data_IF_137395458762
#
_entry.id   IF_137395458762
#
_cell.length_a   1.000
_cell.length_b   1.000
_cell.length_c   1.000
_cell.angle_alpha   90.00
_cell.angle_beta   90.00
_cell.angle_gamma   90.00
#
_symmetry.space_group_name_H-M   'P 1'
#
loop_
_entity.id
_entity.type
_entity.pdbx_description
1 polymer ?
#
# COMPACT_ATOMS: atom_id res chain seq x y z
N UNK A 1 -21.77 42.15 41.99
CA UNK A 1 -21.31 42.40 40.43
C UNK A 1 -20.51 41.27 40.17
N UNK A 2 -20.71 40.38 39.32
CA UNK A 2 -19.90 39.20 38.68
C UNK A 2 -19.31 39.97 37.18
N UNK A 3 -18.18 39.81 37.05
CA UNK A 3 -17.66 39.24 35.72
C UNK A 3 -17.73 38.23 34.93
N UNK A 4 -17.46 38.54 33.63
CA UNK A 4 -18.61 37.65 32.34
C UNK A 4 -17.45 36.56 31.81
N UNK A 5 -18.39 36.10 31.20
CA UNK A 5 -17.68 34.30 30.74
C UNK A 5 -16.90 35.09 29.53
N UNK A 6 -15.73 34.08 29.20
CA UNK A 6 -15.27 34.20 27.77
C UNK A 6 -15.13 32.59 27.38
N UNK A 7 -16.43 32.74 25.91
CA UNK A 7 -16.50 31.48 25.27
C UNK A 7 -15.32 31.49 24.28
N UNK A 8 -14.38 30.41 24.47
CA UNK A 8 -13.35 30.30 23.87
C UNK A 8 -13.61 29.17 22.34
N UNK A 9 -13.90 29.63 21.66
CA UNK A 9 -14.74 28.48 20.28
C UNK A 9 -13.40 28.51 19.90
N UNK A 10 -13.31 26.84 19.96
CA UNK A 10 -11.96 26.28 19.20
C UNK A 10 -12.82 25.85 17.65
N UNK A 11 -12.11 26.79 16.53
CA UNK A 11 -12.60 26.29 15.21
C UNK A 11 -11.71 25.08 14.81
N UNK A 12 -12.53 23.97 14.44
CA UNK A 12 -12.00 22.72 13.37
C UNK A 12 -11.16 23.26 12.52
N UNK A 13 -10.46 22.86 12.08
CA UNK A 13 -9.20 23.23 11.09
C UNK A 13 -9.55 22.15 10.24
N UNK A 14 -10.34 22.16 9.05
CA UNK A 14 -10.77 20.95 8.40
C UNK A 14 -9.66 21.51 7.58
N UNK A 15 -8.46 20.10 7.49
CA UNK A 15 -7.66 20.02 6.93
C UNK A 15 -8.57 19.44 5.01
N UNK A 16 -8.23 20.84 4.14
CA UNK A 16 -8.40 20.83 3.38
C UNK A 16 -7.48 19.52 2.60
N UNK A 17 -7.78 18.23 1.87
CA UNK A 17 -6.70 17.75 0.88
C UNK A 17 -6.68 17.62 -0.35
N UNK A 18 -7.56 18.37 -0.82
CA UNK A 18 -7.13 18.91 -2.73
C UNK A 18 -5.78 19.35 -3.43
N UNK A 19 -5.24 19.63 -2.17
CA UNK A 19 -3.92 19.87 -2.85
C UNK A 19 -2.53 19.15 -3.07
N UNK A 20 -3.20 17.36 -2.90
CA UNK A 20 -2.31 16.32 -3.28
C UNK A 20 -2.17 16.35 -5.28
N UNK A 21 -2.16 17.29 -5.99
CA UNK A 21 -1.79 17.12 -7.11
C UNK A 21 -0.09 16.85 -7.15
N UNK A 22 0.00 16.14 -7.03
CA UNK A 22 1.98 15.52 -7.14
C UNK A 22 1.49 14.76 -8.82
N UNK A 23 1.36 15.76 -9.64
CA UNK A 23 2.66 15.59 -11.11
C UNK A 23 3.67 15.56 -10.50
N UNK A 24 4.39 14.61 -10.53
CA UNK A 24 6.55 14.42 -10.40
C UNK A 24 6.22 13.10 -11.11
N UNK A 25 6.93 13.16 -11.79
CA UNK A 25 7.64 12.11 -13.12
C UNK A 25 8.68 11.82 -12.31
N UNK A 26 8.52 10.61 -11.29
CA UNK A 26 9.69 9.64 -11.03
C UNK A 26 10.14 8.63 -11.99
N UNK A 27 11.01 9.57 -12.84
CA UNK A 27 11.79 8.68 -14.03
C UNK A 27 12.40 7.45 -13.54
N UNK A 28 11.51 6.02 -13.87
CA UNK A 28 11.62 4.65 -13.27
C UNK A 28 12.78 3.85 -14.39
N UNK A 29 13.55 4.43 -14.74
CA UNK A 29 14.67 3.91 -15.42
C UNK A 29 15.82 3.38 -15.09
N UNK A 30 16.49 3.69 -13.82
CA UNK A 30 17.43 3.84 -13.11
C UNK A 30 18.12 2.26 -12.22
N UNK A 31 16.95 1.51 -12.63
CA UNK A 31 17.58 0.36 -11.73
C UNK A 31 17.20 -1.16 -12.15
N UNK A 32 17.67 -1.38 -13.29
CA UNK A 32 17.70 -3.06 -13.79
C UNK A 32 18.95 -2.84 -15.05
N UNK A 33 20.20 -3.22 -14.42
CA UNK A 33 21.44 -4.11 -14.46
C UNK A 33 22.14 -5.06 -14.08
N UNK A 34 22.38 -6.10 -14.11
CA UNK A 34 23.28 -7.10 -13.72
C UNK A 34 22.42 -8.20 -13.27
N UNK A 35 22.03 -8.99 -14.13
CA UNK A 35 22.92 -10.18 -14.02
C UNK A 35 22.25 -11.44 -15.83
N UNK A 36 22.65 -11.40 -16.82
CA UNK A 36 22.92 -12.26 -17.94
C UNK A 36 24.26 -12.92 -17.70
N UNK A 37 23.20 -14.51 -17.67
CA UNK A 37 24.43 -15.45 -17.65
C UNK A 37 24.10 -16.26 -18.93
N UNK A 38 25.32 -16.50 -19.86
CA UNK A 38 25.57 -17.09 -20.97
C UNK A 38 25.63 -18.32 -20.73
N UNK A 39 25.03 -19.05 -21.65
CA UNK A 39 25.57 -20.35 -22.65
C UNK A 39 24.82 -21.11 -23.21
N UNK A 40 25.65 -21.01 -24.37
CA UNK A 40 24.92 -21.31 -25.43
C UNK A 40 25.42 -22.72 -26.03
N UNK A 41 24.59 -23.31 -26.72
CA UNK A 41 24.68 -24.30 -28.10
C UNK A 41 23.80 -25.07 -28.26
N UNK A 42 22.80 -25.68 -29.57
CA UNK A 42 23.20 -25.40 -31.15
C UNK A 42 22.17 -25.86 -31.85
N UNK A 43 22.26 -24.67 -32.64
CA UNK A 43 21.22 -25.19 -33.89
C UNK A 43 21.53 -26.82 -34.67
N UNK A 44 20.70 -27.47 -35.93
CA UNK A 44 20.09 -26.68 -36.78
C UNK A 44 18.64 -26.79 -37.52
N UNK A 45 18.50 -25.68 -38.48
CA UNK A 45 17.10 -25.97 -39.22
C UNK A 45 17.21 -27.04 -40.46
N UNK A 46 15.84 -27.06 -40.65
CA UNK A 46 15.19 -27.79 -42.24
C UNK A 46 14.21 -27.04 -41.82
N UNK A 47 13.01 -27.25 -43.12
CA UNK A 47 12.85 -26.88 -44.40
C UNK A 47 11.49 -26.74 -44.66
N UNK A 48 11.03 -26.67 -45.96
CA UNK A 48 9.76 -25.98 -46.46
C UNK A 48 8.49 -26.33 -46.52
N UNK A 49 7.61 -25.09 -46.31
CA UNK A 49 6.47 -24.62 -47.18
C UNK A 49 5.44 -25.89 -48.18
N UNK A 50 4.43 -25.41 -48.24
CA UNK A 50 3.06 -24.73 -47.63
C UNK A 50 1.86 -25.62 -48.03
N UNK A 51 1.26 -26.09 -47.05
CA UNK A 51 -0.66 -25.98 -47.66
C UNK A 51 -1.65 -25.90 -46.45
N UNK A 52 -3.13 -26.17 -47.36
CA UNK A 52 -4.03 -25.54 -47.03
C UNK A 52 -4.80 -25.51 -45.80
N UNK A 53 -6.05 -24.78 -45.58
CA UNK A 53 -7.17 -24.87 -44.84
C UNK A 53 -7.64 -25.31 -43.29
N UNK A 54 -8.11 -25.06 -42.71
CA UNK A 54 -8.99 -23.66 -42.57
C UNK A 54 -9.37 -23.15 -41.03
N UNK A 55 -9.52 -21.99 -40.79
CA UNK A 55 -9.73 -21.12 -39.61
C UNK A 55 -9.49 -22.34 -37.95
N UNK A 56 -8.96 -22.27 -37.13
CA UNK A 56 -9.16 -22.39 -35.98
C UNK A 56 -10.03 -21.52 -35.30
N UNK A 57 -11.38 -22.37 -34.95
CA UNK A 57 -12.76 -21.44 -33.70
C UNK A 57 -11.43 -20.53 -33.27
N UNK A 58 -12.16 -18.87 -33.08
CA UNK A 58 -11.62 -17.99 -31.71
C UNK A 58 -11.36 -19.15 -30.94
N UNK A 59 -10.57 -19.45 -29.84
CA UNK A 59 -9.92 -20.17 -29.04
C UNK A 59 -10.67 -18.94 -28.11
N UNK A 60 -11.49 -18.56 -27.15
CA UNK A 60 -11.38 -18.11 -26.33
C UNK A 60 -10.34 -17.70 -25.24
N UNK A 61 -9.80 -16.84 -25.52
CA UNK A 61 -8.76 -16.32 -24.55
C UNK A 61 -9.24 -16.10 -23.21
N UNK A 62 -8.99 -16.97 -22.24
CA UNK A 62 -9.95 -16.87 -21.34
C UNK A 62 -9.27 -15.13 -20.69
N UNK A 63 -10.32 -14.50 -20.62
CA UNK A 63 -10.79 -12.65 -20.16
C UNK A 63 -9.91 -12.81 -19.21
N UNK A 64 -8.93 -12.55 -19.72
CA UNK A 64 -7.67 -12.41 -18.52
C UNK A 64 -8.04 -10.87 -17.82
N UNK A 65 -8.54 -10.02 -17.79
CA UNK A 65 -9.15 -9.02 -17.84
C UNK A 65 -10.24 -9.15 -16.07
N UNK A 66 -10.99 -10.38 -16.01
CA UNK A 66 -11.40 -10.88 -14.77
C UNK A 66 -11.01 -11.10 -13.73
N UNK A 67 -9.62 -10.37 -13.18
CA UNK A 67 -9.03 -10.85 -11.51
C UNK A 67 -10.59 -10.50 -11.16
N UNK A 68 -10.89 -11.21 -10.44
CA UNK A 68 -12.01 -11.26 -9.27
C UNK A 68 -11.58 -10.14 -8.23
N UNK A 69 -12.38 -9.53 -8.03
CA UNK A 69 -12.07 -8.25 -7.64
C UNK A 69 -11.45 -8.38 -5.75
N UNK A 70 -12.55 -9.41 -5.23
CA UNK A 70 -12.29 -9.52 -3.96
C UNK A 70 -10.81 -10.30 -3.54
N UNK A 71 -10.36 -11.18 -4.62
CA UNK A 71 -9.58 -11.93 -4.23
C UNK A 71 -8.20 -11.17 -4.32
N UNK A 72 -8.36 -10.29 -4.95
CA UNK A 72 -7.14 -9.13 -5.17
C UNK A 72 -6.86 -8.39 -3.82
N UNK A 73 -7.99 -7.61 -3.00
CA UNK A 73 -7.79 -7.25 -1.94
C UNK A 73 -8.09 -7.84 -0.63
N UNK A 74 -8.48 -8.89 -0.69
CA UNK A 74 -7.91 -9.94 0.11
C UNK A 74 -6.11 -10.32 0.04
N UNK A 75 -5.87 -10.04 -0.91
CA UNK A 75 -4.54 -10.54 -1.18
C UNK A 75 -3.64 -8.82 -0.56
N UNK A 76 -4.07 -7.94 -0.73
CA UNK A 76 -4.17 -6.52 -0.14
C UNK A 76 -3.82 -6.82 1.44
N UNK A 77 -4.77 -7.47 2.14
CA UNK A 77 -5.55 -7.28 3.25
C UNK A 77 -4.11 -8.63 3.99
N UNK A 78 -3.86 -9.55 3.45
CA UNK A 78 -3.15 -10.54 3.63
C UNK A 78 -1.32 -9.51 3.74
N UNK A 79 -1.10 -8.86 3.14
CA UNK A 79 0.08 -8.18 2.58
C UNK A 79 0.24 -7.10 3.81
N UNK A 80 -0.89 -6.84 4.06
CA UNK A 80 -0.93 -5.82 5.16
C UNK A 80 -0.74 -6.52 6.51
N UNK A 81 -1.05 -7.44 7.00
CA UNK A 81 -0.38 -8.84 7.87
C UNK A 81 1.02 -8.98 7.57
N UNK A 82 1.75 -9.23 7.08
CA UNK A 82 3.17 -9.50 6.30
C UNK A 82 3.78 -8.48 6.88
N UNK A 83 3.51 -7.08 6.44
CA UNK A 83 3.75 -5.63 6.61
C UNK A 83 4.21 -5.90 8.06
N UNK A 84 3.00 -6.55 8.66
CA UNK A 84 3.55 -5.99 10.13
C UNK A 84 4.51 -6.71 11.24
N UNK A 85 4.21 -8.11 10.72
CA UNK A 85 5.38 -9.42 10.98
C UNK A 85 6.62 -8.78 10.59
N UNK A 86 6.67 -8.37 9.39
CA UNK A 86 8.36 -7.96 9.20
C UNK A 86 8.74 -6.60 9.76
N UNK A 87 7.92 -5.30 9.98
CA UNK A 87 7.95 -4.28 10.69
C UNK A 87 8.15 -4.67 12.34
N UNK A 88 7.39 -5.52 13.14
CA UNK A 88 7.73 -5.62 14.22
C UNK A 88 9.40 -6.86 14.20
N UNK A 89 9.29 -7.29 13.99
CA UNK A 89 11.13 -8.01 13.39
C UNK A 89 12.12 -6.81 13.58
N UNK A 90 11.95 -6.17 12.62
CA UNK A 90 12.74 -5.00 12.52
C UNK A 90 12.70 -4.17 13.96
N UNK A 91 11.73 -3.79 14.15
CA UNK A 91 11.95 -3.03 15.27
C UNK A 91 12.57 -3.99 16.67
N UNK A 92 11.86 -4.60 16.87
CA UNK A 92 12.64 -6.00 17.87
C UNK A 92 14.22 -6.08 17.76
N UNK A 93 14.96 -6.08 16.82
CA UNK A 93 15.99 -6.00 16.52
C UNK A 93 16.97 -4.94 16.73
N UNK A 94 15.98 -3.50 16.22
CA UNK A 94 16.37 -2.36 16.76
C UNK A 94 16.57 -1.99 18.22
N UNK A 95 15.53 -2.22 19.33
CA UNK A 95 15.43 -2.64 20.20
C UNK A 95 16.57 -3.19 20.81
N UNK A 96 16.61 -4.16 20.21
CA UNK A 96 18.36 -4.96 20.90
C UNK A 96 19.65 -4.64 20.59
N UNK A 97 19.54 -3.28 19.60
CA UNK A 97 20.67 -2.53 19.45
C UNK A 97 20.62 -1.40 19.99
N UNK A 98 19.56 -0.84 20.79
CA UNK A 98 19.35 0.19 20.95
C UNK A 98 20.35 1.38 21.69
N UNK A 99 21.17 0.67 22.26
CA UNK A 99 22.13 1.60 22.78
C UNK A 99 23.21 2.08 22.08
N UNK A 100 23.21 1.78 20.40
CA UNK A 100 23.82 1.93 19.11
C UNK A 100 23.14 2.99 18.49
N UNK A 101 21.90 3.18 18.75
CA UNK A 101 20.89 4.13 17.86
C UNK A 101 21.82 5.67 18.98
N UNK A 102 21.66 6.84 17.95
CA UNK A 102 21.39 8.09 18.19
C UNK A 102 21.01 8.23 19.18
N UNK A 103 19.71 8.27 18.96
CA UNK A 103 18.40 8.83 19.50
C UNK A 103 17.27 7.53 20.26
N UNK A 104 17.55 6.98 21.25
CA UNK A 104 17.36 5.69 21.47
C UNK A 104 15.56 6.06 22.04
N UNK A 105 15.33 7.18 22.66
CA UNK A 105 14.01 7.63 23.17
C UNK A 105 12.82 7.91 21.63
N UNK A 106 13.32 8.18 20.41
CA UNK A 106 12.97 8.08 19.17
C UNK A 106 12.36 6.82 18.68
N UNK A 107 13.08 5.72 18.65
CA UNK A 107 12.72 4.72 18.46
C UNK A 107 11.44 4.32 19.16
N UNK A 108 11.29 4.46 21.13
CA UNK A 108 10.28 4.40 20.77
C UNK A 108 9.17 5.07 20.71
N UNK A 109 9.24 6.15 20.72
CA UNK A 109 7.96 7.71 20.04
C UNK A 109 7.57 6.86 18.41
N UNK A 110 8.36 6.39 17.68
CA UNK A 110 8.38 5.71 16.25
C UNK A 110 7.36 4.82 16.19
N UNK A 111 8.45 3.80 17.38
CA UNK A 111 7.42 2.29 17.87
C UNK A 111 5.53 2.70 18.52
N UNK A 112 5.12 3.77 19.10
CA UNK A 112 4.33 3.71 19.44
C UNK A 112 3.35 4.31 18.63
N UNK A 113 4.13 5.48 17.18
CA UNK A 113 3.07 6.04 16.46
C UNK A 113 2.69 4.49 15.13
N UNK A 114 3.76 3.58 14.96
CA UNK A 114 3.31 2.56 14.01
C UNK A 114 2.49 2.13 14.89
N UNK A 115 2.88 1.40 16.28
CA UNK A 115 0.98 0.81 16.66
C UNK A 115 -0.45 1.03 16.34
N UNK A 116 -0.32 2.25 16.69
CA UNK A 116 -1.29 3.05 16.31
C UNK A 116 -2.09 3.48 14.42
N UNK A 117 -0.84 3.75 14.24
CA UNK A 117 -1.30 4.71 12.57
C UNK A 117 -1.04 2.85 11.73
N UNK A 118 -0.20 2.34 11.95
CA UNK A 118 -0.32 1.24 11.07
C UNK A 118 -0.49 -0.26 11.40
N UNK A 119 -0.41 -0.97 13.14
CA UNK A 119 -0.73 -2.14 13.27
C UNK A 119 -2.58 -2.22 13.98
N UNK A 120 -2.80 -1.08 14.61
CA UNK A 120 -4.57 -0.94 15.09
C UNK A 120 -5.53 -0.26 13.47
N UNK A 121 -4.42 0.82 12.93
CA UNK A 121 -5.38 1.16 11.60
C UNK A 121 -5.41 0.06 10.69
N UNK A 122 -4.33 -0.78 10.63
CA UNK A 122 -4.39 -2.24 9.60
C UNK A 122 -5.41 -3.06 10.00
N UNK A 123 -5.75 -3.58 11.03
CA UNK A 123 -6.56 -4.61 11.67
C UNK A 123 -8.04 -4.00 11.56
N UNK A 124 -7.95 -2.16 11.65
CA UNK A 124 -9.76 -1.78 11.40
C UNK A 124 -9.80 -1.30 10.20
N UNK A 125 -9.08 -1.58 9.08
CA UNK A 125 -9.45 -1.76 7.68
C UNK A 125 -9.52 -2.99 7.51
N UNK A 126 -9.13 -4.13 8.26
CA UNK A 126 -8.88 -5.73 7.31
C UNK A 126 -9.90 -5.95 7.86
N UNK A 127 -10.60 -5.59 8.79
CA UNK A 127 -11.53 -5.85 9.63
C UNK A 127 -13.13 -5.14 8.83
N UNK A 128 -12.65 -3.62 8.24
CA UNK A 128 -13.64 -3.14 7.50
C UNK A 128 -14.30 -3.36 6.56
N UNK A 129 -12.69 -3.90 5.53
CA UNK A 129 -13.10 -4.87 4.19
C UNK A 129 -13.98 -6.27 4.69
N UNK A 130 -13.55 -6.70 5.42
CA UNK A 130 -14.38 -7.89 6.58
C UNK A 130 -15.74 -7.71 5.60
N UNK A 131 -16.47 -6.65 6.81
CA UNK A 131 -17.59 -6.25 6.81
C UNK A 131 -18.04 -5.63 5.70
N UNK A 132 -17.71 -4.95 4.65
CA UNK A 132 -18.21 -4.64 3.18
C UNK A 132 -18.59 -5.72 2.29
N UNK A 133 -17.31 -6.58 2.56
CA UNK A 133 -17.82 -7.98 1.72
C UNK A 133 -18.15 -9.35 2.02
N UNK A 134 -18.80 -8.84 3.97
CA UNK A 134 -19.32 -9.94 4.48
C UNK A 134 -20.47 -10.01 4.67
N UNK A 135 -21.02 -8.80 5.55
CA UNK A 135 -22.50 -8.50 5.80
C UNK A 135 -22.66 -6.91 5.74
N UNK A 136 -22.46 -6.35 4.76
CA UNK A 136 -22.31 -4.82 4.32
C UNK A 136 -23.64 -4.36 5.15
N UNK A 137 -23.60 -3.09 6.08
CA UNK A 137 -24.30 -2.40 6.41
C UNK A 137 -25.30 -1.56 5.52
N UNK A 138 -26.27 -0.79 5.86
CA UNK A 138 -27.31 -0.15 5.07
C UNK A 138 -26.83 0.97 4.19
N UNK A 139 -27.08 0.94 2.72
CA UNK A 139 -26.83 2.12 2.07
C UNK A 139 -26.55 3.29 2.56
N UNK A 140 -27.48 3.74 3.34
CA UNK A 140 -27.33 5.42 3.52
C UNK A 140 -26.80 5.40 4.90
N UNK A 141 -25.78 4.41 5.43
CA UNK A 141 -24.56 4.68 6.42
C UNK A 141 -23.72 4.73 5.51
N UNK A 142 -23.42 3.97 4.66
CA UNK A 142 -21.92 4.48 3.92
C UNK A 142 -22.06 5.82 3.32
N UNK A 143 -23.27 6.23 2.37
CA UNK A 143 -23.52 7.29 1.88
C UNK A 143 -23.37 8.80 2.60
N UNK A 144 -23.93 8.34 4.14
CA UNK A 144 -23.51 9.65 5.10
C UNK A 144 -21.93 9.54 4.83
N UNK A 145 -21.10 8.96 5.08
CA UNK A 145 -19.72 9.58 5.49
C UNK A 145 -19.07 9.40 3.79
N UNK A 146 -19.55 9.42 3.11
CA UNK A 146 -19.18 9.78 1.57
C UNK A 146 -18.97 11.38 1.43
N UNK A 147 -17.93 11.80 0.54
CA UNK A 147 -17.73 13.44 0.18
C UNK A 147 -19.04 13.59 -0.61
N UNK A 148 -19.01 15.18 -1.01
CA UNK A 148 -20.18 15.37 -2.11
C UNK A 148 -19.97 15.32 -2.94
N UNK A 149 -18.58 14.63 -3.49
CA UNK A 149 -18.65 14.75 -5.34
C UNK A 149 -18.59 13.31 -5.54
N UNK A 150 -18.63 12.21 -4.36
CA UNK A 150 -18.61 11.15 -4.28
C UNK A 150 -20.23 10.57 -4.21
N UNK A 151 -21.02 11.39 -3.43
CA UNK A 151 -22.14 10.90 -3.28
C UNK A 151 -23.12 11.33 -4.50
N UNK A 152 -22.62 12.40 -5.14
CA UNK A 152 -23.06 13.12 -6.60
C UNK A 152 -22.67 12.04 -7.73
N UNK A 153 -21.44 11.50 -7.40
CA UNK A 153 -21.42 10.06 -8.40
C UNK A 153 -22.24 8.86 -8.31
N UNK A 154 -22.60 8.64 -7.22
CA UNK A 154 -23.17 7.61 -6.51
C UNK A 154 -24.45 7.66 -7.16
N UNK A 155 -25.57 8.69 -6.94
CA UNK A 155 -26.50 9.00 -7.28
C UNK A 155 -27.13 8.55 -8.67
N UNK A 156 -25.87 9.37 -9.43
CA UNK A 156 -25.51 8.75 -10.62
C UNK A 156 -25.88 7.57 -11.16
N UNK A 157 -25.84 6.12 -10.38
CA UNK A 157 -25.89 4.94 -10.36
C UNK A 157 -27.79 4.70 -9.76
N UNK A 158 -28.40 3.52 -11.03
CA UNK A 158 -29.63 3.66 -11.23
C UNK A 158 -30.09 2.50 -9.97
N UNK A 159 -29.47 1.93 -9.42
CA UNK A 159 -30.04 1.02 -8.38
C UNK A 159 -28.82 0.95 -7.29
N UNK A 160 -29.38 0.32 -5.78
CA UNK A 160 -28.69 0.33 -5.04
C UNK A 160 -27.75 -0.57 -4.30
N UNK A 161 -27.90 -1.83 -5.33
CA UNK A 161 -26.78 -2.63 -5.87
C UNK A 161 -25.70 -1.93 -5.73
N UNK A 162 -25.59 -1.34 -7.37
CA UNK A 162 -24.73 -0.76 -8.26
C UNK A 162 -23.78 0.43 -7.01
N UNK A 163 -24.73 0.99 -6.41
CA UNK A 163 -24.17 2.03 -5.38
C UNK A 163 -23.39 1.23 -4.23
N UNK A 164 -23.96 0.29 -3.83
CA UNK A 164 -23.65 -0.31 -2.89
C UNK A 164 -21.80 -1.18 -3.45
N UNK A 165 -21.76 -1.53 -4.66
CA UNK A 165 -20.55 -2.10 -5.27
C UNK A 165 -19.72 -1.19 -5.07
N UNK A 166 -19.39 -0.04 -5.90
CA UNK A 166 -18.61 1.14 -5.95
C UNK A 166 -18.36 1.48 -4.73
N UNK A 167 -19.46 1.44 -3.45
CA UNK A 167 -19.48 1.98 -1.71
C UNK A 167 -18.14 0.95 -1.41
N UNK A 168 -18.28 -0.09 -1.43
CA UNK A 168 -17.16 -1.16 -1.25
C UNK A 168 -15.36 -1.02 -1.49
N UNK A 169 -15.78 -0.74 -3.31
CA UNK A 169 -14.53 -0.38 -3.86
C UNK A 169 -13.70 0.74 -3.29
N UNK A 170 -14.72 2.02 -3.56
CA UNK A 170 -13.82 3.04 -3.11
C UNK A 170 -13.29 3.07 -1.23
N UNK A 171 -14.20 2.78 -0.13
CA UNK A 171 -14.12 2.18 0.54
C UNK A 171 -12.87 1.32 1.59
N UNK A 172 -12.89 0.18 0.38
CA UNK A 172 -11.83 -0.49 0.81
C UNK A 172 -10.27 -0.24 0.18
N UNK A 173 -10.39 0.48 -1.05
CA UNK A 173 -9.46 0.86 -0.86
C UNK A 173 -8.55 2.04 -0.60
N UNK A 174 -9.68 3.08 -0.26
CA UNK A 174 -9.41 4.53 0.44
C UNK A 174 -8.81 4.02 1.95
N UNK A 175 -9.15 3.02 2.86
CA UNK A 175 -8.63 2.46 4.24
C UNK A 175 -7.66 1.63 3.40
N UNK A 176 -7.29 0.36 2.93
CA UNK A 176 -6.17 -0.14 2.68
C UNK A 176 -4.86 0.68 2.20
N UNK A 177 -5.13 2.08 1.23
CA UNK A 177 -4.21 2.49 0.74
C UNK A 177 -3.74 3.35 1.70
N UNK A 178 -4.35 3.99 2.60
CA UNK A 178 -3.93 4.74 3.45
C UNK A 178 -2.96 4.24 4.72
N UNK A 179 -3.61 2.92 4.79
CA UNK A 179 -2.50 1.84 5.98
C UNK A 179 -0.93 1.49 5.07
N UNK A 180 -1.29 1.58 4.19
CA UNK A 180 -0.08 1.39 3.72
C UNK A 180 1.05 2.35 3.28
N UNK A 181 0.70 3.77 2.99
CA UNK A 181 1.65 4.67 3.35
C UNK A 181 1.67 4.99 4.76
N UNK A 182 0.89 4.82 5.75
CA UNK A 182 1.68 4.66 7.13
C UNK A 182 2.97 3.66 6.66
N UNK A 183 2.53 2.77 6.60
CA UNK A 183 3.70 1.39 6.67
C UNK A 183 4.63 2.17 6.19
N UNK A 184 4.70 2.61 4.95
CA UNK A 184 5.81 3.31 4.13
C UNK A 184 6.46 4.86 5.45
N UNK A 185 5.65 5.50 5.33
CA UNK A 185 6.10 6.72 6.04
C UNK A 185 7.03 6.67 7.18
N UNK A 186 6.56 5.49 8.24
CA UNK A 186 6.73 4.97 9.56
C UNK A 186 8.19 3.99 8.86
N UNK A 187 8.50 3.14 8.44
CA UNK A 187 9.07 2.37 8.06
C UNK A 187 10.59 3.50 7.41
N UNK A 188 10.07 4.55 7.07
CA UNK A 188 10.79 5.41 6.52
C UNK A 188 11.74 6.35 7.55
N UNK A 189 10.86 6.48 8.76
CA UNK A 189 11.65 7.32 10.25
C UNK A 189 12.41 5.93 10.78
N UNK A 190 11.99 4.71 10.22
CA UNK A 190 12.83 3.72 10.79
C UNK A 190 14.09 3.51 10.15
N UNK A 191 14.31 3.96 9.05
CA UNK A 191 15.69 4.09 8.20
C UNK A 191 16.53 5.14 8.70
N UNK A 192 15.63 6.25 8.71
CA UNK A 192 16.63 7.38 9.16
C UNK A 192 17.21 6.99 10.54
N UNK A 193 16.29 6.70 11.42
CA UNK A 193 17.45 6.09 12.83
C UNK A 193 18.29 5.10 12.56
N UNK A 194 18.60 4.43 11.55
CA UNK A 194 19.30 3.90 11.06
C UNK A 194 21.17 4.23 10.53
N UNK A 195 20.36 4.71 9.30
CA UNK A 195 21.13 5.67 9.00
C UNK A 195 21.85 6.56 9.63
N UNK A 196 21.66 7.24 10.96
CA UNK A 196 22.12 8.53 11.92
C UNK A 196 22.99 7.52 13.01
N UNK A 197 23.33 6.25 12.73
CA UNK A 197 24.39 5.66 13.46
C UNK A 197 26.18 5.88 13.03
N UNK A 198 26.39 6.78 13.40
CA UNK A 198 27.70 7.22 13.13
C UNK A 198 28.75 6.11 12.16
N UNK A 199 29.48 6.46 10.98
CA UNK A 199 30.03 5.11 10.39
C UNK A 199 31.30 5.10 10.92
N UNK A 200 31.90 6.13 11.84
CA UNK A 200 32.92 5.40 13.08
C UNK A 200 32.43 4.72 14.15
N UNK A 201 31.43 4.71 14.49
CA UNK A 201 31.11 3.55 15.52
C UNK A 201 30.60 2.53 14.97
N UNK A 202 30.63 2.42 13.74
CA UNK A 202 29.89 1.07 12.36
C UNK A 202 31.08 0.18 12.46
N UNK A 203 32.14 1.38 12.11
CA UNK A 203 33.72 0.58 11.97
C UNK A 203 34.12 -0.02 12.97
N UNK A 204 33.80 0.58 14.09
CA UNK A 204 34.32 -0.32 15.54
C UNK A 204 33.32 -1.31 16.34
N UNK A 205 32.25 -1.82 15.48
CA UNK A 205 31.46 -2.04 15.91
C UNK A 205 31.97 -4.16 15.91
N UNK A 206 31.39 -4.77 16.57
CA UNK A 206 31.56 -6.38 16.05
C UNK A 206 30.89 -6.57 15.15
N UNK A 207 31.48 -7.94 14.36
CA UNK A 207 30.72 -8.04 13.00
C UNK A 207 29.49 -8.23 12.57
N UNK A 208 28.87 -8.97 13.88
CA UNK A 208 27.65 -9.61 14.14
C UNK A 208 27.07 -8.47 14.45
N UNK A 209 27.55 -7.37 15.01
CA UNK A 209 26.03 -6.02 15.04
C UNK A 209 26.02 -5.36 13.52
N UNK A 210 27.23 -5.43 13.08
CA UNK A 210 27.10 -4.39 11.40
C UNK A 210 26.05 -5.30 10.67
N UNK A 211 26.14 -6.76 10.63
CA UNK A 211 24.97 -7.78 10.02
C UNK A 211 23.70 -7.70 10.21
N UNK A 212 23.77 -7.67 11.40
CA UNK A 212 22.52 -7.36 12.28
C UNK A 212 21.92 -5.92 11.77
N UNK A 213 22.52 -4.33 11.41
CA UNK A 213 22.05 -3.70 10.84
C UNK A 213 22.17 -3.59 9.41
N UNK A 214 22.53 -4.54 8.90
CA UNK A 214 21.92 -4.56 7.37
C UNK A 214 21.06 -6.04 6.77
N UNK A 215 20.54 -6.48 8.16
CA UNK A 215 19.48 -7.33 8.45
C UNK A 215 18.54 -6.40 8.17
N UNK A 216 18.29 -5.47 9.23
CA UNK A 216 17.28 -4.60 9.37
C UNK A 216 16.75 -3.85 8.45
N UNK A 217 18.37 -3.10 7.61
CA UNK A 217 18.13 -2.07 6.64
C UNK A 217 17.26 -2.88 5.29
N UNK A 218 17.73 -4.40 5.60
CA UNK A 218 17.23 -5.37 3.81
C UNK A 218 15.56 -5.09 4.34
N UNK A 219 15.71 -5.45 6.08
CA UNK A 219 14.01 -6.00 6.23
C UNK A 219 13.45 -4.80 5.86
N UNK A 220 13.54 -3.54 6.70
CA UNK A 220 13.03 -2.17 6.39
C UNK A 220 12.75 -1.74 4.48
N UNK A 221 13.61 -2.19 3.85
CA UNK A 221 13.66 -1.87 2.24
C UNK A 221 12.44 -2.52 1.73
N UNK A 222 12.71 -3.82 2.14
CA UNK A 222 11.64 -4.57 1.66
C UNK A 222 10.25 -4.51 1.87
N UNK A 223 9.79 -3.76 3.35
CA UNK A 223 8.74 -3.30 3.77
C UNK A 223 8.12 -2.02 2.59
N UNK A 224 9.04 -1.19 2.58
CA UNK A 224 8.58 0.07 1.68
C UNK A 224 8.53 -0.25 0.16
N UNK A 225 9.37 -1.40 -0.07
CA UNK A 225 8.68 -1.73 -1.37
C UNK A 225 7.15 -2.04 -1.41
N UNK A 226 7.31 -3.29 -0.94
CA UNK A 226 5.89 -4.27 -0.90
C UNK A 226 4.86 -3.09 -0.61
N UNK A 227 4.97 -1.89 0.12
CA UNK A 227 4.13 -0.74 0.80
C UNK A 227 3.73 -0.20 -0.57
N UNK A 228 4.73 0.29 -1.66
CA UNK A 228 4.49 1.00 -2.51
C UNK A 228 3.93 0.19 -3.84
N UNK A 229 4.44 -0.99 -4.28
CA UNK A 229 3.54 -2.12 -4.74
C UNK A 229 2.47 -2.48 -5.15
N UNK A 230 2.15 -2.38 -3.45
CA UNK A 230 0.53 -2.90 -2.75
C UNK A 230 -0.43 -0.84 -3.15
N UNK A 231 0.22 -0.26 -3.21
CA UNK A 231 -0.14 1.04 -3.71
C UNK A 231 -0.40 1.53 -5.21
N UNK A 232 0.62 0.95 -5.76
CA UNK A 232 0.62 1.19 -7.32
C UNK A 232 -0.24 0.46 -7.61
N UNK A 233 -0.52 -1.10 -7.27
CA UNK A 233 -1.64 -1.73 -7.78
C UNK A 233 -3.11 -1.47 -7.36
N UNK A 234 -3.49 -1.22 -6.17
CA UNK A 234 -4.20 -0.34 -5.92
C UNK A 234 -5.06 0.39 -6.45
N UNK A 235 -3.77 1.50 -6.84
CA UNK A 235 -4.30 2.83 -7.53
C UNK A 235 -4.54 2.41 -9.15
N UNK A 236 -3.97 1.15 -9.83
CA UNK A 236 -4.22 0.54 -11.14
C UNK A 236 -5.68 0.14 -11.27
N UNK A 237 -5.64 -0.89 -9.80
CA UNK A 237 -7.54 -1.54 -9.68
C UNK A 237 -8.62 -0.50 -9.65
N UNK A 238 -8.44 0.75 -8.79
CA UNK A 238 -9.10 1.93 -8.79
C UNK A 238 -9.47 2.58 -10.31
N UNK A 239 -7.99 2.85 -11.02
CA UNK A 239 -8.22 3.39 -12.47
C UNK A 239 -8.88 2.18 -13.35
N UNK A 240 -8.46 1.01 -13.58
CA UNK A 240 -9.14 0.35 -14.26
C UNK A 240 -10.99 0.36 -14.24
N UNK A 241 -11.08 0.42 -12.82
CA UNK A 241 -12.82 0.87 -12.56
C UNK A 241 -13.75 1.61 -12.60
N UNK A 242 -12.77 3.00 -12.59
CA UNK A 242 -13.41 4.16 -13.43
C UNK A 242 -13.50 4.14 -14.84
N UNK A 243 -13.07 3.64 -15.70
CA UNK A 243 -12.93 3.38 -16.97
C UNK A 243 -13.88 2.59 -17.04
N UNK A 244 -14.15 1.09 -16.98
CA UNK A 244 -15.37 0.25 -16.81
C UNK A 244 -16.45 1.43 -16.91
N UNK A 245 -16.84 2.14 -15.97
CA UNK A 245 -18.08 3.15 -15.53
C UNK A 245 -18.50 3.97 -17.00
N UNK A 246 -17.11 4.42 -17.70
CA UNK A 246 -17.45 5.47 -18.66
C UNK A 246 -17.77 4.99 -20.07
N UNK A 247 -17.88 3.67 -20.03
CA UNK A 247 -18.13 2.33 -21.05
C UNK A 247 -19.37 1.64 -21.24
N UNK A 248 -20.30 2.10 -20.27
CA UNK A 248 -21.73 1.75 -20.00
C UNK A 248 -22.33 2.92 -20.36
#
# INVERSE_FOLDING_TARGET
AAPAANSGELVGDDLDMSDLNLDDDVDFAAYTEVQKNPMAAAVPATGSTPDTNPAPEAENLPDSSKMLEQPYLDDVCQEIDRLKERQQLAINKMKDMQASLATPQTLNEINREIDVSCWQAGETAINYFKELYGYPRSLNQYMIKMADDEKQQLEKLGNDTDRLTAIKRIESSRELMKVLQAYREKTHELQQLIQEIPERAIKLMPVSRVKEIETIQTTLNLIVKHSLDSIAGLRSWQKRYARIRTLR
#
